data_IF_314349193282
#
_entry.id   IF_314349193282
#
_cell.length_a   1.000
_cell.length_b   1.000
_cell.length_c   1.000
_cell.angle_alpha   90.00
_cell.angle_beta   90.00
_cell.angle_gamma   90.00
#
_symmetry.space_group_name_H-M   'P 1'
#
loop_
_entity.id
_entity.type
_entity.pdbx_description
1 polymer ?
#
# COMPACT_ATOMS: atom_id res chain seq x y z
N UNK A 1 13.89 9.90 -0.68
CA UNK A 1 13.61 8.32 0.07
C UNK A 1 13.57 8.35 1.15
N UNK A 2 12.47 7.76 1.81
CA UNK A 2 12.43 8.63 3.23
C UNK A 2 12.76 7.08 3.83
N UNK A 3 12.46 7.51 5.43
CA UNK A 3 12.59 6.34 6.28
C UNK A 3 11.71 5.93 7.14
N UNK A 4 11.52 5.14 7.82
CA UNK A 4 10.53 4.72 8.97
C UNK A 4 10.27 5.96 9.72
N UNK A 5 8.79 6.17 9.75
CA UNK A 5 8.40 6.94 10.42
C UNK A 5 8.58 8.82 10.18
N UNK A 6 8.85 8.58 8.86
CA UNK A 6 9.31 10.12 8.39
C UNK A 6 7.79 10.40 7.77
N UNK A 7 7.91 11.88 7.70
CA UNK A 7 6.73 12.69 7.47
C UNK A 7 6.84 14.18 6.76
N UNK A 8 5.76 13.52 5.22
CA UNK A 8 6.55 14.62 4.39
C UNK A 8 4.91 15.27 3.92
N UNK A 9 4.96 16.62 4.17
CA UNK A 9 3.64 17.80 3.73
C UNK A 9 3.77 17.56 2.32
N UNK A 10 2.95 17.10 2.10
CA UNK A 10 1.97 16.69 0.25
C UNK A 10 1.48 18.09 -0.60
N UNK A 11 0.61 19.00 0.37
CA UNK A 11 0.10 19.85 -0.09
C UNK A 11 0.93 21.43 0.23
N UNK A 12 1.49 21.39 1.18
CA UNK A 12 1.82 22.76 1.51
C UNK A 12 2.97 22.79 0.68
N UNK A 13 4.10 21.84 0.43
CA UNK A 13 5.12 21.66 -0.55
C UNK A 13 5.10 21.74 -1.77
N UNK A 14 3.45 20.97 -2.27
CA UNK A 14 3.44 21.17 -3.53
C UNK A 14 2.21 21.77 -3.72
N UNK A 15 2.13 23.18 -4.45
CA UNK A 15 0.88 23.84 -4.42
C UNK A 15 0.37 23.32 -5.39
N UNK A 16 -1.12 23.44 -5.49
CA UNK A 16 -1.77 22.84 -6.56
C UNK A 16 -1.77 21.33 -6.96
N UNK A 17 -1.38 20.51 -5.93
CA UNK A 17 -1.43 18.84 -6.05
C UNK A 17 -2.89 18.80 -5.31
N UNK A 18 -3.73 17.86 -5.99
CA UNK A 18 -4.89 17.48 -6.03
C UNK A 18 -5.19 15.98 -6.19
N UNK A 19 -4.08 15.31 -7.06
CA UNK A 19 -4.41 13.87 -6.99
C UNK A 19 -3.02 13.29 -6.96
N UNK A 20 -3.15 12.19 -5.95
CA UNK A 20 -1.32 11.15 -6.02
C UNK A 20 -2.04 10.13 -6.54
N UNK A 21 -1.45 9.40 -7.03
CA UNK A 21 -0.62 8.01 -7.22
C UNK A 21 -0.12 7.31 -6.50
N UNK A 22 -0.40 6.24 -5.81
CA UNK A 22 0.32 5.11 -5.03
C UNK A 22 0.90 4.63 -5.17
N UNK A 23 2.15 4.36 -5.97
CA UNK A 23 2.62 3.05 -6.50
C UNK A 23 3.26 2.10 -5.70
N UNK A 24 2.70 0.84 -5.76
CA UNK A 24 3.51 -0.69 -4.65
C UNK A 24 4.12 -1.01 -5.82
N UNK A 25 5.48 -1.67 -5.43
CA UNK A 25 6.22 -2.44 -6.32
C UNK A 25 7.08 -3.61 -5.58
N UNK A 26 7.50 -4.86 -5.91
CA UNK A 26 8.30 -5.43 -5.12
C UNK A 26 8.66 -6.81 -6.27
N UNK A 27 9.68 -7.31 -5.48
CA UNK A 27 10.04 -8.54 -6.35
C UNK A 27 10.00 -9.78 -5.29
N UNK A 28 9.61 -10.79 -6.08
CA UNK A 28 9.90 -12.74 -5.63
C UNK A 28 11.44 -12.53 -5.04
N UNK A 29 11.52 -13.21 -4.59
CA UNK A 29 13.60 -13.63 -3.72
C UNK A 29 13.61 -14.48 -4.62
N UNK A 30 14.32 -14.48 -5.13
CA UNK A 30 14.98 -15.61 -5.90
C UNK A 30 15.07 -16.69 -5.29
N UNK A 31 14.40 -17.91 -5.05
CA UNK A 31 14.97 -19.46 -4.69
C UNK A 31 16.00 -19.81 -5.57
N UNK A 32 16.98 -20.12 -4.59
CA UNK A 32 18.09 -21.28 -4.96
C UNK A 32 17.85 -22.60 -5.76
N UNK A 33 18.11 -22.48 -7.02
CA UNK A 33 17.92 -23.68 -7.98
C UNK A 33 18.86 -24.76 -7.03
N UNK A 34 17.44 -25.95 -6.52
CA UNK A 34 18.24 -26.61 -6.45
C UNK A 34 18.73 -27.83 -7.60
N UNK A 35 20.04 -28.29 -7.45
CA UNK A 35 20.70 -29.25 -8.11
C UNK A 35 19.84 -30.22 -9.17
N UNK A 36 18.44 -30.57 -8.67
CA UNK A 36 17.48 -31.16 -10.05
C UNK A 36 16.32 -30.11 -9.88
N UNK A 37 16.83 -29.29 -10.96
CA UNK A 37 15.60 -28.14 -11.47
C UNK A 37 14.42 -28.58 -11.56
N UNK A 38 13.46 -28.33 -10.50
CA UNK A 38 11.73 -28.26 -10.65
C UNK A 38 11.55 -27.61 -9.48
N UNK A 39 11.42 -26.20 -9.13
CA UNK A 39 10.69 -25.71 -8.73
C UNK A 39 10.75 -23.83 -8.95
N UNK A 40 9.25 -23.79 -9.95
CA UNK A 40 9.30 -22.33 -10.14
C UNK A 40 8.85 -21.91 -8.53
N UNK A 41 9.63 -20.67 -8.57
CA UNK A 41 9.02 -20.15 -7.44
C UNK A 41 7.59 -19.87 -7.70
N UNK A 42 6.55 -20.28 -6.30
CA UNK A 42 4.99 -19.55 -6.64
C UNK A 42 5.37 -18.40 -6.41
N UNK A 43 5.19 -17.32 -7.56
CA UNK A 43 4.44 -16.23 -7.30
C UNK A 43 4.13 -15.67 -6.19
N UNK A 44 4.21 -14.37 -5.75
CA UNK A 44 4.24 -13.92 -4.46
C UNK A 44 3.09 -13.13 -4.80
N UNK A 45 1.94 -13.40 -4.66
CA UNK A 45 0.65 -12.57 -4.98
C UNK A 45 0.64 -11.33 -3.68
N UNK A 46 0.50 -9.93 -4.04
CA UNK A 46 0.76 -8.94 -3.04
C UNK A 46 -0.50 -8.29 -3.20
N UNK A 47 -1.44 -8.09 -2.65
CA UNK A 47 -2.82 -7.06 -2.70
C UNK A 47 -2.16 -5.84 -1.93
N UNK A 48 -2.67 -4.24 -2.85
CA UNK A 48 -2.68 -3.48 -2.21
C UNK A 48 -3.81 -2.67 -2.10
N UNK A 49 -4.52 -2.10 -0.44
CA UNK A 49 -5.52 -1.69 0.09
C UNK A 49 -5.12 -0.55 0.30
N UNK A 50 -6.43 0.71 0.35
CA UNK A 50 -6.57 1.54 1.09
C UNK A 50 -7.43 1.60 1.82
N UNK A 51 -7.36 1.95 3.52
CA UNK A 51 -8.44 1.90 3.79
C UNK A 51 -8.98 3.58 4.53
N UNK A 52 -9.61 3.76 4.18
CA UNK A 52 -10.55 5.20 4.66
C UNK A 52 -10.59 5.17 6.12
N UNK A 53 -10.68 6.05 6.75
CA UNK A 53 -10.56 5.63 8.70
C UNK A 53 -11.41 7.60 8.72
N UNK A 54 -12.54 7.34 9.77
CA UNK A 54 -12.77 8.63 10.40
C UNK A 54 -12.82 8.58 11.39
N UNK A 55 -12.54 9.88 12.24
CA UNK A 55 -11.69 10.16 13.35
C UNK A 55 -10.65 9.33 13.36
N UNK A 56 -9.52 8.62 12.81
CA UNK A 56 -9.03 7.87 12.91
C UNK A 56 -9.57 6.16 12.92
N UNK A 57 -10.56 5.73 12.81
CA UNK A 57 -11.44 4.70 13.08
C UNK A 57 -11.78 4.12 11.60
N UNK A 58 -11.79 2.54 11.12
CA UNK A 58 -12.92 2.29 10.41
C UNK A 58 -14.12 2.03 11.29
N UNK A 59 -15.19 2.32 9.66
CA UNK A 59 -16.57 2.49 10.10
C UNK A 59 -17.07 0.88 9.31
N UNK A 60 -16.48 1.20 7.95
CA UNK A 60 -17.47 0.59 7.57
C UNK A 60 -16.74 -0.47 6.35
N UNK A 61 -17.05 -1.44 5.83
CA UNK A 61 -16.42 -2.27 4.49
C UNK A 61 -16.09 -1.64 3.04
N UNK A 62 -17.44 -0.72 3.41
CA UNK A 62 -17.48 0.32 1.70
C UNK A 62 -16.18 1.15 1.77
N UNK A 63 -15.57 1.33 2.93
CA UNK A 63 -14.37 2.27 3.27
C UNK A 63 -13.12 1.67 2.97
N UNK A 64 -13.00 0.32 2.19
CA UNK A 64 -11.83 0.17 2.11
C UNK A 64 -12.22 -0.19 0.30
N UNK A 65 -10.67 -0.07 -0.22
CA UNK A 65 -10.61 -0.16 -1.63
C UNK A 65 -9.49 -0.71 -1.70
N UNK A 66 -10.07 -2.23 -2.39
CA UNK A 66 -8.71 -3.34 -2.78
C UNK A 66 -9.11 -3.97 -3.89
N UNK A 67 -8.65 -4.97 -4.87
CA UNK A 67 -8.57 -5.60 -5.64
C UNK A 67 -10.60 -5.82 -6.35
N UNK A 68 -11.06 -6.24 -4.41
CA UNK A 68 -12.86 -6.47 -4.94
C UNK A 68 -13.42 -5.61 -4.46
N UNK A 69 -13.02 -4.64 -4.56
CA UNK A 69 -13.76 -3.38 -4.54
C UNK A 69 -12.92 -2.18 -4.80
N UNK A 70 -12.98 -2.14 -6.84
CA UNK A 70 -11.79 -1.12 -7.12
C UNK A 70 -12.57 0.25 -6.44
N UNK A 71 -13.45 0.75 -6.32
CA UNK A 71 -13.34 2.21 -6.02
C UNK A 71 -14.33 2.45 -4.99
N UNK A 72 -14.07 3.28 -4.05
CA UNK A 72 -14.65 4.27 -3.16
C UNK A 72 -16.04 4.80 -3.47
N UNK A 73 -17.36 4.95 -2.97
CA UNK A 73 -18.49 5.30 -3.27
C UNK A 73 -18.24 6.78 -3.58
N UNK A 74 -17.35 7.27 -3.04
CA UNK A 74 -17.33 9.28 -3.31
C UNK A 74 -16.26 9.55 -4.46
N UNK A 75 -15.79 8.21 -5.32
CA UNK A 75 -14.96 8.00 -6.61
C UNK A 75 -13.46 8.91 -6.61
N UNK A 76 -13.10 9.22 -5.07
CA UNK A 76 -12.21 10.07 -4.51
C UNK A 76 -10.64 9.09 -4.35
N UNK A 77 -11.00 7.54 -4.47
CA UNK A 77 -10.09 6.45 -4.27
C UNK A 77 -10.42 5.53 -4.93
N UNK A 78 -9.42 4.80 -6.02
CA UNK A 78 -9.44 4.03 -7.24
C UNK A 78 -8.41 3.29 -7.03
N UNK A 79 -8.54 1.65 -7.11
CA UNK A 79 -7.49 0.54 -7.27
C UNK A 79 -7.41 0.40 -8.79
N UNK A 80 -6.51 0.48 -9.79
CA UNK A 80 -6.34 0.33 -10.82
C UNK A 80 -6.17 -0.77 -11.47
N UNK A 81 -5.97 -2.27 -10.59
CA UNK A 81 -6.05 -3.76 -10.88
C UNK A 81 -5.78 -4.19 -9.95
N UNK A 82 -5.62 -5.38 -10.18
CA UNK A 82 -4.81 -6.32 -9.35
C UNK A 82 -3.11 -6.87 -10.31
N UNK A 83 -2.09 -6.98 -9.78
CA UNK A 83 -1.23 -7.60 -10.37
C UNK A 83 -0.30 -8.98 -9.70
N UNK A 84 -1.05 -9.92 -9.84
CA UNK A 84 -0.62 -11.42 -9.67
C UNK A 84 0.55 -11.88 -9.49
N UNK A 85 1.67 -11.24 -10.26
CA UNK A 85 2.81 -12.18 -10.21
C UNK A 85 4.18 -10.65 -9.61
N UNK A 86 3.94 -9.63 -9.48
CA UNK A 86 5.14 -8.51 -9.53
C UNK A 86 6.25 -8.69 -10.43
N UNK A 87 5.71 -8.75 -11.91
CA UNK A 87 6.39 -9.41 -13.03
C UNK A 87 6.41 -7.85 -13.39
N UNK A 88 7.63 -6.91 -13.92
CA UNK A 88 7.75 -6.17 -14.65
C UNK A 88 8.75 -4.79 -13.98
N UNK A 89 8.99 -3.62 -14.56
CA UNK A 89 10.18 -2.44 -13.94
C UNK A 89 8.58 -1.22 -13.53
N UNK A 90 8.80 -1.32 -12.53
CA UNK A 90 8.29 -0.02 -11.91
C UNK A 90 6.70 -0.36 -11.01
N UNK A 91 5.66 0.07 -10.74
CA UNK A 91 4.66 0.01 -9.82
C UNK A 91 4.21 -1.26 -10.36
N UNK A 92 4.09 -2.56 -9.68
CA UNK A 92 2.71 -3.42 -9.47
C UNK A 92 1.46 -3.47 -9.23
N UNK A 93 1.52 -2.20 -8.36
CA UNK A 93 0.21 -2.26 -7.97
C UNK A 93 0.19 -0.63 -7.79
N UNK A 94 -1.41 -0.27 -8.19
CA UNK A 94 -1.72 1.49 -8.27
C UNK A 94 -3.14 1.95 -7.78
N UNK A 95 -2.71 2.89 -6.51
CA UNK A 95 -3.98 3.70 -5.68
C UNK A 95 -4.22 4.84 -6.58
N UNK A 96 -4.97 5.22 -7.24
CA UNK A 96 -5.22 7.14 -7.31
C UNK A 96 -6.06 7.30 -5.96
N UNK A 97 -5.65 8.76 -5.59
CA UNK A 97 -6.51 9.14 -4.56
C UNK A 97 -6.33 10.78 -5.10
N UNK A 98 -7.98 11.16 -5.40
CA UNK A 98 -8.28 12.25 -5.29
C UNK A 98 -8.35 13.09 -3.76
N UNK A 99 -7.36 13.61 -3.88
CA UNK A 99 -7.52 14.66 -2.22
C UNK A 99 -8.36 15.63 -2.31
N UNK A 100 -9.11 16.54 -3.19
CA UNK A 100 -10.07 17.18 -3.36
C UNK A 100 -11.36 16.63 -3.41
N UNK A 101 -11.53 15.66 -3.68
CA UNK A 101 -12.73 14.29 -3.68
C UNK A 101 -12.97 13.76 -2.42
N UNK A 102 -11.76 13.72 -1.07
CA UNK A 102 -12.10 13.07 0.18
C UNK A 102 -13.03 13.82 0.65
N UNK A 103 -14.58 13.31 0.86
CA UNK A 103 -15.19 14.01 2.10
C UNK A 103 -14.57 14.05 3.43
N UNK A 104 -15.07 15.45 4.09
CA UNK A 104 -14.61 16.30 5.43
C UNK A 104 -14.39 15.05 6.27
N UNK A 105 -15.52 13.77 6.56
CA UNK A 105 -15.27 13.17 7.60
C UNK A 105 -14.35 12.18 7.18
N UNK A 106 -13.56 12.02 6.44
CA UNK A 106 -12.04 10.90 6.37
C UNK A 106 -11.31 12.18 6.45
N UNK A 107 -10.78 11.68 7.58
CA UNK A 107 -9.25 12.39 8.15
C UNK A 107 -7.88 11.40 7.64
N UNK A 108 -8.20 10.50 7.32
CA UNK A 108 -6.69 9.37 7.24
C UNK A 108 -7.36 8.10 6.06
N UNK A 109 -6.05 8.01 5.60
CA UNK A 109 -6.35 6.88 4.30
C UNK A 109 -5.09 6.02 4.95
N UNK A 110 -5.09 4.72 5.68
CA UNK A 110 -4.07 3.58 5.45
C UNK A 110 -3.81 2.71 3.99
N UNK A 111 -2.62 2.58 3.93
CA UNK A 111 -2.16 1.94 2.57
C UNK A 111 -1.15 0.75 3.43
N UNK A 112 -2.51 -0.30 3.17
CA UNK A 112 -1.73 -1.62 3.93
C UNK A 112 -1.21 -2.39 2.36
N UNK A 113 -0.38 -3.54 2.81
CA UNK A 113 -0.72 -4.61 1.63
C UNK A 113 -0.62 -6.23 2.13
N UNK A 114 -0.89 -7.20 2.11
CA UNK A 114 -0.86 -8.36 2.43
C UNK A 114 -1.03 -9.33 1.01
N UNK A 115 -0.15 -10.58 1.90
CA UNK A 115 -0.25 -11.58 0.38
C UNK A 115 -0.95 -12.99 0.18
N UNK A 116 -1.83 -12.41 -0.42
CA UNK A 116 -3.17 -13.13 -1.03
C UNK A 116 -2.67 -14.70 -0.59
N UNK A 117 -3.45 -15.26 0.46
CA UNK A 117 -3.84 -16.75 0.76
C UNK A 117 -2.08 -17.09 1.40
N UNK A 118 -1.40 -16.55 2.01
CA UNK A 118 0.28 -16.61 2.35
C UNK A 118 0.31 -17.31 3.39
N UNK A 119 -0.78 -17.91 3.89
CA UNK A 119 -0.72 -19.24 5.36
C UNK A 119 -0.76 -20.30 4.27
N UNK A 120 -1.90 -20.63 3.53
CA UNK A 120 -2.21 -21.45 2.82
C UNK A 120 -1.01 -22.11 1.43
N UNK A 121 -0.35 -20.74 0.79
CA UNK A 121 0.66 -21.00 0.46
C UNK A 121 2.18 -21.10 0.67
N UNK A 122 2.27 -21.10 2.35
CA UNK A 122 3.00 -20.69 3.03
C UNK A 122 4.05 -19.51 2.72
N UNK A 123 3.81 -18.46 2.27
CA UNK A 123 4.48 -17.21 1.71
C UNK A 123 3.83 -16.13 3.07
N UNK A 124 5.52 -15.16 3.16
CA UNK A 124 5.72 -14.40 3.83
C UNK A 124 6.54 -12.96 3.53
N UNK A 125 6.43 -11.74 4.05
CA UNK A 125 7.07 -10.76 3.19
C UNK A 125 8.95 -11.15 3.50
N UNK A 126 9.31 -11.60 4.01
CA UNK A 126 10.71 -12.33 4.40
C UNK A 126 11.16 -13.16 3.00
N UNK A 127 10.06 -13.23 1.84
CA UNK A 127 10.16 -14.19 0.69
C UNK A 127 10.54 -12.71 -0.43
N UNK A 128 10.17 -11.65 0.18
CA UNK A 128 9.85 -10.83 -0.59
C UNK A 128 10.98 -9.79 -0.54
N UNK A 129 11.69 -9.29 -1.83
CA UNK A 129 12.61 -8.15 -2.10
C UNK A 129 12.57 -6.90 -2.73
N UNK A 130 13.07 -6.29 -2.85
CA UNK A 130 12.73 -4.45 -3.44
C UNK A 130 11.67 -3.87 -3.11
N UNK A 131 10.95 -4.00 -2.31
CA UNK A 131 9.37 -3.66 -1.97
C UNK A 131 9.30 -2.60 -1.55
N UNK A 132 8.95 -1.45 -2.38
CA UNK A 132 8.74 -0.20 -2.04
C UNK A 132 7.13 0.93 -1.88
N UNK A 133 7.19 1.64 -1.78
CA UNK A 133 5.99 2.55 -1.73
C UNK A 133 6.08 4.01 -2.45
N UNK A 134 5.62 4.33 -3.29
CA UNK A 134 6.36 5.57 -3.66
C UNK A 134 4.63 6.51 -3.74
N UNK A 135 4.71 7.72 -3.64
CA UNK A 135 3.61 9.04 -3.64
C UNK A 135 3.98 9.88 -5.00
N UNK A 136 3.22 9.73 -5.88
CA UNK A 136 3.28 10.64 -7.04
C UNK A 136 2.25 11.58 -7.41
N UNK A 137 2.89 12.91 -7.83
CA UNK A 137 1.67 13.65 -8.41
C UNK A 137 1.08 13.11 -9.56
N UNK A 138 0.22 13.17 -9.58
CA UNK A 138 -1.23 12.20 -10.54
C UNK A 138 -0.94 13.11 -11.69
N UNK A 139 -0.98 14.45 -11.96
CA UNK A 139 -1.04 15.06 -12.64
C UNK A 139 0.26 15.34 -13.38
N UNK A 140 1.64 15.61 -12.65
CA UNK A 140 3.04 15.96 -13.09
C UNK A 140 3.43 15.07 -13.51
N UNK A 141 3.24 13.56 -12.97
CA UNK A 141 3.92 12.44 -12.64
C UNK A 141 5.25 12.58 -12.08
N UNK A 142 5.36 13.77 -11.57
CA UNK A 142 6.53 14.13 -10.09
C UNK A 142 6.31 12.99 -9.21
N UNK A 143 7.18 11.98 -8.80
CA UNK A 143 7.65 11.10 -7.25
C UNK A 143 8.09 12.40 -6.54
N UNK A 144 7.30 12.66 -5.48
CA UNK A 144 6.61 13.26 -4.03
C UNK A 144 7.99 12.46 -3.18
N UNK A 145 7.63 11.50 -2.91
CA UNK A 145 8.34 10.61 -2.03
C UNK A 145 8.38 9.22 -2.42
N UNK A 146 9.43 8.34 -1.75
CA UNK A 146 9.83 7.14 -2.14
C UNK A 146 9.73 6.23 -1.23
N UNK A 147 9.81 5.16 -0.49
CA UNK A 147 9.87 4.74 0.79
C UNK A 147 10.25 2.64 0.40
N UNK A 148 11.10 2.44 0.57
CA UNK A 148 11.66 1.38 0.34
C UNK A 148 11.83 0.37 1.85
N UNK A 149 11.40 -0.67 1.99
CA UNK A 149 11.40 -1.41 2.92
C UNK A 149 12.94 -2.18 2.87
N UNK A 150 13.26 -1.98 3.84
CA UNK A 150 15.07 -2.53 3.94
C UNK A 150 14.88 -3.13 5.22
N UNK A 151 14.38 -3.21 6.14
CA UNK A 151 14.28 -4.63 6.66
C UNK A 151 13.53 -5.81 6.50
N UNK A 152 14.18 -6.90 6.46
CA UNK A 152 13.51 -8.39 6.53
C UNK A 152 12.26 -8.27 7.65
N UNK A 153 11.42 -8.78 6.84
CA UNK A 153 10.06 -8.95 7.53
C UNK A 153 9.62 -10.53 7.36
N UNK A 154 10.13 -11.53 8.21
CA UNK A 154 10.42 -13.05 8.12
C UNK A 154 8.86 -13.39 9.05
N UNK A 155 7.81 -14.13 8.47
CA UNK A 155 6.90 -14.78 9.14
C UNK A 155 5.64 -13.49 9.24
N UNK A 156 6.21 -12.24 8.48
CA UNK A 156 5.08 -11.24 8.53
C UNK A 156 4.41 -11.65 7.44
N UNK A 157 2.56 -11.42 7.39
CA UNK A 157 2.08 -11.77 6.06
C UNK A 157 1.37 -10.36 5.62
N UNK A 158 1.41 -9.72 6.50
CA UNK A 158 0.55 -7.86 5.76
C UNK A 158 1.62 -7.03 6.60
N UNK A 159 1.72 -5.87 5.97
CA UNK A 159 2.77 -4.77 5.88
C UNK A 159 1.42 -3.27 5.94
N UNK A 160 1.87 -2.73 6.77
CA UNK A 160 0.87 -1.16 6.96
C UNK A 160 2.24 -0.57 6.47
N UNK A 161 2.07 -0.12 5.17
CA UNK A 161 3.60 1.02 4.77
C UNK A 161 3.42 1.90 4.70
N UNK A 162 1.93 3.18 5.11
CA UNK A 162 2.29 4.15 5.63
C UNK A 162 0.58 4.70 5.96
N UNK A 163 0.52 6.08 5.95
CA UNK A 163 -0.77 6.74 6.35
C UNK A 163 -0.40 8.18 5.36
N UNK A 164 -1.75 8.09 4.83
CA UNK A 164 -1.77 9.71 4.09
C UNK A 164 -3.40 10.45 4.79
N UNK A 165 -2.70 11.43 6.08
CA UNK A 165 -3.84 12.35 6.83
C UNK A 165 -3.68 14.01 6.67
N UNK A 166 -4.96 14.00 7.06
CA UNK A 166 -4.94 15.45 7.37
C UNK A 166 -5.14 15.64 8.22
N UNK A 167 -3.80 17.26 8.30
CA UNK A 167 -3.18 17.84 9.89
C UNK A 167 -3.22 19.86 9.36
N UNK A 168 -4.08 20.25 10.17
CA UNK A 168 -4.35 21.60 9.86
C UNK A 168 -4.55 22.37 8.36
N UNK A 169 -5.44 21.59 8.22
CA UNK A 169 -6.15 21.78 6.48
C UNK A 169 -4.89 21.13 5.57
N UNK A 170 -3.88 20.78 5.94
CA UNK A 170 -2.92 19.93 4.95
C UNK A 170 -2.93 18.74 4.93
N UNK A 171 -2.90 17.82 3.52
CA UNK A 171 -2.75 16.81 3.31
C UNK A 171 -0.90 16.22 3.40
N UNK A 172 -0.95 15.20 4.66
CA UNK A 172 0.66 14.47 4.77
C UNK A 172 0.70 12.75 4.25
N UNK A 173 1.78 12.75 4.17
CA UNK A 173 2.06 11.68 4.43
C UNK A 173 3.05 11.00 5.43
N UNK A 174 3.04 9.65 5.67
CA UNK A 174 3.76 9.27 6.92
C UNK A 174 4.18 7.96 6.55
N UNK A 175 5.63 7.58 6.34
CA UNK A 175 5.83 6.25 6.31
C UNK A 175 6.06 5.56 7.62
N UNK A 176 5.23 4.14 7.76
CA UNK A 176 5.21 3.23 9.05
C UNK A 176 5.62 2.36 8.98
N UNK A 177 6.07 1.64 7.69
CA UNK A 177 6.50 0.01 7.55
C UNK A 177 6.29 -0.91 8.78
N UNK A 178 5.22 -1.33 9.20
CA UNK A 178 5.05 -1.91 10.31
C UNK A 178 4.74 -3.59 9.25
N UNK A 179 5.34 -4.58 9.56
CA UNK A 179 4.54 -5.93 9.31
C UNK A 179 3.66 -6.25 10.48
N UNK A 180 3.35 -7.23 9.99
CA UNK A 180 1.89 -7.64 10.72
C UNK A 180 1.55 -9.22 10.29
N UNK A 181 0.87 -10.53 11.59
CA UNK A 181 0.61 -11.29 11.11
C UNK A 181 -0.37 -11.33 10.61
N UNK A 182 -1.74 -10.29 10.27
CA UNK A 182 -2.92 -10.72 9.78
C UNK A 182 -2.66 -10.92 8.50
N UNK A 183 -3.93 -12.26 8.56
CA UNK A 183 -3.77 -13.19 7.53
C UNK A 183 -5.04 -12.49 6.07
N UNK A 184 -5.39 -11.39 6.62
CA UNK A 184 -6.62 -11.11 5.14
C UNK A 184 -7.04 -9.77 5.85
N UNK A 185 -7.58 -9.04 4.87
CA UNK A 185 -7.90 -7.02 5.45
C UNK A 185 -8.45 -7.31 6.50
N UNK A 186 -9.83 -7.71 6.47
CA UNK A 186 -10.27 -7.45 7.53
C UNK A 186 -10.17 -7.71 8.87
N UNK A 187 -8.85 -8.45 9.34
CA UNK A 187 -8.02 -8.29 10.63
C UNK A 187 -7.31 -6.93 10.23
N UNK A 188 -6.62 -6.43 9.05
CA UNK A 188 -5.85 -5.20 9.23
C UNK A 188 -7.54 -4.18 9.75
N UNK A 189 -8.67 -4.10 9.07
CA UNK A 189 -9.44 -2.97 9.61
C UNK A 189 -10.16 -2.91 10.54
N UNK A 190 -9.67 -4.26 11.11
CA UNK A 190 -9.97 -4.39 13.08
C UNK A 190 -8.94 -3.61 13.90
N UNK A 191 -7.57 -3.55 13.36
CA UNK A 191 -6.37 -2.94 14.19
C UNK A 191 -7.17 -1.32 14.47
N UNK A 192 -8.30 -0.72 13.49
CA UNK A 192 -8.16 0.75 13.33
C UNK A 192 -10.17 1.14 14.37
N UNK A 193 -10.48 0.20 14.42
CA UNK A 193 -11.98 -0.21 14.95
C UNK A 193 -12.16 0.81 16.66
#
# INVERSE_FOLDING_TARGET
MLFRSQKVSLTKENAGLSQLLVGLGWDAAEQKRGFFGLKKSADIDCDATAILLKDGKFRDNSDVVYFGNLSHKSGAVIHLGDNLTGEGEGDDEQIIIDLAKIPKEYDKIMIVVNIYSAVQRKQHFGMIRNAFIRIVDGKTNKELCKYDLTEEYPGMLAMIFGEIYRHNGEWKFGAIGQGTKDTCISELCQRYK
#
